data_IF_355022140937
#
_entry.id   IF_355022140937
#
_cell.length_a   1.000
_cell.length_b   1.000
_cell.length_c   1.000
_cell.angle_alpha   90.00
_cell.angle_beta   90.00
_cell.angle_gamma   90.00
#
_symmetry.space_group_name_H-M   'P 1'
#
loop_
_entity.id
_entity.type
_entity.pdbx_description
1 polymer ?
#
# COMPACT_ATOMS: atom_id res chain seq x y z
N UNK A 1 31.07 22.35 23.02
CA UNK A 1 30.33 21.00 23.35
C UNK A 1 29.16 21.08 22.25
N UNK A 2 28.58 22.58 21.79
CA UNK A 2 27.61 22.91 20.77
C UNK A 2 28.29 21.87 19.33
N UNK A 3 29.21 21.86 19.02
CA UNK A 3 29.55 20.87 18.04
C UNK A 3 29.38 19.47 18.29
N UNK A 4 29.72 18.92 19.81
CA UNK A 4 29.62 17.78 19.44
C UNK A 4 27.79 17.17 19.59
N UNK A 5 26.90 18.29 20.04
CA UNK A 5 25.75 18.03 19.68
C UNK A 5 25.20 18.00 18.40
N UNK A 6 25.62 18.59 17.76
CA UNK A 6 25.23 18.73 16.21
C UNK A 6 26.00 17.64 15.81
N UNK A 7 26.24 16.76 16.10
CA UNK A 7 27.29 15.34 15.30
C UNK A 7 26.37 14.51 15.93
N UNK A 8 25.67 14.29 16.85
CA UNK A 8 24.98 13.51 16.95
C UNK A 8 23.83 13.15 16.64
N UNK A 9 23.47 14.67 16.18
CA UNK A 9 21.78 14.47 16.20
C UNK A 9 21.78 14.19 14.02
N UNK A 10 23.02 14.51 13.42
CA UNK A 10 23.50 14.03 11.89
C UNK A 10 23.88 12.15 12.23
N UNK A 11 24.43 11.51 13.15
CA UNK A 11 24.77 10.23 12.90
C UNK A 11 23.69 9.35 13.34
N UNK A 12 22.16 9.26 13.29
CA UNK A 12 21.32 8.45 13.73
C UNK A 12 20.72 8.24 12.15
N UNK A 13 20.71 7.27 11.50
CA UNK A 13 20.20 6.62 10.69
C UNK A 13 18.31 6.28 11.26
N UNK A 14 17.71 7.18 11.04
CA UNK A 14 15.92 6.75 10.95
C UNK A 14 15.94 5.83 10.31
N UNK A 15 16.23 4.03 11.04
CA UNK A 15 15.84 3.21 10.28
C UNK A 15 14.05 3.03 10.76
N UNK A 16 13.55 3.43 10.02
CA UNK A 16 12.29 3.31 10.18
C UNK A 16 11.56 2.18 9.12
N UNK A 17 11.71 0.79 10.17
CA UNK A 17 10.93 -0.43 9.44
C UNK A 17 9.70 -0.59 9.15
N UNK A 18 8.73 -0.15 8.38
CA UNK A 18 7.06 -0.26 8.04
C UNK A 18 7.48 -1.68 7.58
N UNK A 19 5.93 -2.80 8.56
CA UNK A 19 5.71 -4.02 7.69
C UNK A 19 5.45 -4.09 6.40
N UNK A 20 5.99 -5.33 6.03
CA UNK A 20 5.50 -5.66 4.38
C UNK A 20 4.49 -6.02 4.14
N UNK A 21 4.00 -5.69 2.48
CA UNK A 21 2.73 -6.04 2.23
C UNK A 21 2.48 -7.77 2.27
N UNK A 22 3.54 -8.20 2.13
CA UNK A 22 3.87 -9.95 2.09
C UNK A 22 3.08 -10.40 3.73
N UNK A 23 3.79 -9.50 4.85
CA UNK A 23 3.17 -9.52 6.41
C UNK A 23 1.71 -9.24 6.28
N UNK A 24 1.46 -8.39 5.78
CA UNK A 24 -0.29 -8.58 6.10
C UNK A 24 -1.18 -8.89 5.33
N UNK A 25 -0.76 -9.46 4.34
CA UNK A 25 -1.16 -10.45 3.29
C UNK A 25 -1.26 -11.95 4.25
N UNK A 26 -0.06 -12.38 4.68
CA UNK A 26 0.08 -13.90 5.21
C UNK A 26 -0.86 -13.66 6.30
N UNK A 27 -0.86 -12.40 7.47
CA UNK A 27 -1.87 -12.65 8.17
C UNK A 27 -3.41 -12.83 7.85
N UNK A 28 -3.57 -12.08 6.59
CA UNK A 28 -4.95 -12.07 6.37
C UNK A 28 -5.50 -13.16 6.08
N UNK A 29 -4.40 -14.09 5.27
CA UNK A 29 -4.55 -15.41 4.51
C UNK A 29 -4.50 -16.12 5.58
N UNK A 30 -4.45 -16.38 7.02
CA UNK A 30 -4.29 -16.89 7.98
C UNK A 30 -5.67 -17.02 9.27
N UNK A 31 -6.26 -15.57 9.39
CA UNK A 31 -6.97 -15.70 9.69
C UNK A 31 -8.29 -16.75 9.58
N UNK A 32 -8.70 -17.01 8.31
CA UNK A 32 -9.71 -18.35 8.24
C UNK A 32 -9.27 -19.51 8.91
N UNK A 33 -8.04 -19.94 8.69
CA UNK A 33 -7.46 -21.20 9.27
C UNK A 33 -7.27 -21.15 10.30
N UNK A 34 -7.12 -19.87 11.57
CA UNK A 34 -6.87 -19.98 12.89
C UNK A 34 -8.56 -19.84 13.39
N UNK A 35 -9.46 -18.64 12.26
CA UNK A 35 -10.73 -19.33 12.85
C UNK A 35 -11.64 -20.85 12.97
N UNK A 36 -11.02 -21.31 12.18
CA UNK A 36 -11.51 -23.06 12.19
C UNK A 36 -10.57 -23.78 13.03
N UNK A 37 -9.95 -23.59 13.60
CA UNK A 37 -9.22 -24.50 14.95
C UNK A 37 -10.31 -23.91 15.56
N UNK A 38 -10.36 -24.86 16.67
CA UNK A 38 -11.47 -25.13 18.09
C UNK A 38 -11.08 -24.36 19.09
N UNK A 39 -9.31 -24.16 18.94
CA UNK A 39 -8.43 -23.81 20.36
C UNK A 39 -8.66 -22.60 21.04
N UNK A 40 -8.87 -22.00 22.20
CA UNK A 40 -9.41 -20.72 22.49
C UNK A 40 -8.35 -19.71 21.87
N UNK A 41 -6.72 -19.97 22.00
CA UNK A 41 -5.90 -18.96 21.77
C UNK A 41 -5.89 -18.79 20.08
N UNK A 42 -5.83 -19.70 19.04
CA UNK A 42 -6.31 -19.28 17.83
C UNK A 42 -7.39 -18.66 17.53
N UNK A 43 -8.71 -18.81 17.97
CA UNK A 43 -9.60 -17.62 18.15
C UNK A 43 -9.33 -16.09 18.56
N UNK A 44 -8.72 -16.46 19.50
CA UNK A 44 -8.09 -14.96 20.51
C UNK A 44 -6.93 -14.23 19.30
N UNK A 45 -6.17 -15.29 18.45
CA UNK A 45 -5.15 -14.56 17.90
C UNK A 45 -6.04 -14.14 16.26
N UNK A 46 -7.16 -14.85 15.72
CA UNK A 46 -7.53 -14.40 14.62
C UNK A 46 -8.32 -12.98 14.95
N UNK A 47 -8.97 -12.95 16.37
CA UNK A 47 -9.79 -11.64 16.89
C UNK A 47 -8.43 -10.45 16.38
N UNK A 48 -7.68 -11.20 16.97
CA UNK A 48 -6.61 -9.74 17.26
C UNK A 48 -6.09 -9.22 15.94
N UNK A 49 -5.91 -10.11 15.32
CA UNK A 49 -5.27 -9.82 13.61
C UNK A 49 -6.22 -9.62 12.96
N UNK A 50 -7.42 -9.62 12.96
CA UNK A 50 -8.43 -8.65 12.56
C UNK A 50 -8.23 -6.87 12.90
N UNK A 51 -8.25 -7.29 14.20
CA UNK A 51 -8.65 -5.59 14.89
C UNK A 51 -7.34 -4.61 14.63
N UNK A 52 -5.78 -5.82 13.81
CA UNK A 52 -4.50 -4.97 13.92
C UNK A 52 -4.86 -4.79 12.15
N UNK A 53 -5.25 -5.63 10.91
CA UNK A 53 -5.63 -5.16 10.15
C UNK A 53 -6.75 -4.09 10.13
N UNK A 54 -7.60 -3.68 10.54
CA UNK A 54 -8.32 -2.81 10.15
C UNK A 54 -7.83 -1.64 10.84
N UNK A 55 -7.38 -1.39 12.48
CA UNK A 55 -6.41 -0.23 12.41
C UNK A 55 -5.22 0.02 11.24
N UNK A 56 -5.16 -1.24 10.69
CA UNK A 56 -3.50 -1.07 9.83
C UNK A 56 -4.02 0.05 9.03
N UNK A 57 -5.56 -0.40 8.31
CA UNK A 57 -6.23 0.11 7.16
C UNK A 57 -6.77 1.45 7.81
N UNK A 58 -7.13 1.88 8.44
CA UNK A 58 -7.43 3.37 9.29
C UNK A 58 -6.96 4.16 9.32
N UNK A 59 -5.25 4.12 9.83
CA UNK A 59 -4.53 4.76 10.12
C UNK A 59 -4.01 4.86 8.38
N UNK A 60 -3.77 4.11 7.79
CA UNK A 60 -3.45 4.71 6.42
C UNK A 60 -4.84 5.48 5.92
N UNK A 61 -5.66 5.14 5.41
CA UNK A 61 -6.91 5.72 4.97
C UNK A 61 -6.64 6.95 5.42
N UNK A 62 -6.66 7.36 7.00
CA UNK A 62 -6.81 8.62 7.63
C UNK A 62 -5.57 9.54 6.91
N UNK A 63 -4.71 9.01 7.24
CA UNK A 63 -3.25 9.60 6.92
C UNK A 63 -3.13 10.05 4.94
N UNK A 64 -3.66 9.18 4.23
CA UNK A 64 -4.20 9.49 2.88
C UNK A 64 -4.72 10.31 2.59
N UNK A 65 -6.10 10.41 3.57
CA UNK A 65 -6.89 11.43 3.42
C UNK A 65 -6.82 13.01 3.28
N UNK A 66 -5.86 13.12 4.92
CA UNK A 66 -5.65 14.20 5.64
C UNK A 66 -4.18 14.99 4.88
N UNK A 67 -3.14 13.95 4.14
CA UNK A 67 -2.29 14.33 3.44
C UNK A 67 -2.85 14.54 1.78
N UNK A 68 -4.28 14.34 1.40
CA UNK A 68 -4.39 14.76 0.13
C UNK A 68 -5.61 15.97 0.47
N UNK A 69 -6.21 15.84 1.71
CA UNK A 69 -6.34 17.52 1.70
C UNK A 69 -5.77 18.58 2.54
N UNK A 70 -4.36 17.96 2.41
CA UNK A 70 -3.20 19.34 2.60
C UNK A 70 -3.37 19.80 1.12
N UNK A 71 -2.86 18.33 -0.01
CA UNK A 71 -2.57 18.63 -0.61
C UNK A 71 -3.58 19.05 -2.11
N UNK A 72 -4.87 19.32 -1.40
CA UNK A 72 -5.85 20.02 -2.42
C UNK A 72 -5.95 21.12 -1.84
N UNK A 73 -5.68 21.50 -1.06
CA UNK A 73 -5.78 23.27 -0.37
C UNK A 73 -4.56 23.65 -0.72
N UNK A 74 -3.25 22.98 -1.33
CA UNK A 74 -2.41 23.80 -2.10
C UNK A 74 -2.89 23.50 -3.82
N UNK A 75 -4.14 23.08 -4.45
CA UNK A 75 -4.56 23.06 -6.07
C UNK A 75 -3.90 22.02 -6.30
N UNK A 76 -3.51 20.90 -5.35
CA UNK A 76 -2.97 19.97 -6.41
C UNK A 76 -3.28 18.63 -5.82
N UNK A 77 -4.36 18.17 -5.76
CA UNK A 77 -5.00 16.76 -4.81
C UNK A 77 -4.07 15.78 -5.57
N UNK A 78 -3.89 14.54 -4.82
CA UNK A 78 -3.30 13.50 -4.64
C UNK A 78 -4.00 12.94 -5.57
N UNK A 79 -5.54 12.34 -5.39
CA UNK A 79 -6.42 11.98 -5.82
C UNK A 79 -7.71 12.44 -5.67
N UNK A 80 -8.52 12.03 -6.07
CA UNK A 80 -10.31 12.59 -6.41
C UNK A 80 -11.26 11.42 -5.81
N UNK A 81 -11.89 11.15 -4.46
CA UNK A 81 -12.62 10.71 -4.26
C UNK A 81 -13.77 10.85 -5.04
N UNK A 82 -14.86 10.51 -5.41
CA UNK A 82 -16.21 10.77 -5.85
C UNK A 82 -17.05 10.71 -4.53
N UNK A 83 -18.28 12.00 -4.82
CA UNK A 83 -19.08 12.88 -3.67
C UNK A 83 -19.81 10.94 -2.90
N UNK A 84 -19.88 10.32 -1.82
CA UNK A 84 -20.48 9.75 -0.94
C UNK A 84 -19.40 8.76 -0.72
N UNK A 85 -18.76 8.98 -1.50
CA UNK A 85 -17.18 7.46 -1.31
C UNK A 85 -16.29 8.17 -0.18
N UNK A 86 -15.88 7.47 1.29
CA UNK A 86 -14.98 7.76 1.45
C UNK A 86 -14.24 6.64 1.97
N UNK A 87 -12.96 6.93 1.59
CA UNK A 87 -12.04 6.03 2.25
C UNK A 87 -11.41 5.83 3.56
N UNK A 88 -12.66 4.70 3.80
CA UNK A 88 -12.44 3.96 4.97
C UNK A 88 -12.04 2.64 5.32
N UNK A 89 -11.58 1.42 6.29
CA UNK A 89 -10.89 0.95 6.96
C UNK A 89 -11.06 -0.29 5.37
N UNK A 90 -12.81 -0.61 5.37
CA UNK A 90 -13.03 -1.44 4.52
C UNK A 90 -12.85 -1.42 2.83
N UNK A 91 -12.95 -0.18 2.15
CA UNK A 91 -12.72 0.34 0.99
C UNK A 91 -10.88 0.07 0.65
N UNK A 92 -10.12 0.65 1.79
CA UNK A 92 -8.41 0.99 1.86
C UNK A 92 -8.13 -0.62 1.49
N UNK A 93 -9.00 -1.74 2.84
CA UNK A 93 -8.23 -2.96 2.29
C UNK A 93 -8.46 -4.00 1.01
N UNK A 94 -10.00 -3.32 0.32
CA UNK A 94 -10.35 -4.02 -0.62
C UNK A 94 -9.54 -3.58 -1.60
N UNK A 95 -8.99 -2.35 -1.94
CA UNK A 95 -8.25 -1.48 -2.60
C UNK A 95 -6.60 -2.29 -2.83
N UNK A 96 -6.24 -2.09 -1.33
CA UNK A 96 -4.80 -3.28 -1.38
C UNK A 96 -5.01 -4.45 -1.84
N UNK A 97 -6.33 -5.08 -0.86
CA UNK A 97 -5.84 -6.67 -2.05
C UNK A 97 -6.24 -6.56 -3.55
N UNK A 98 -6.85 -5.82 -4.08
CA UNK A 98 -6.83 -5.67 -5.67
C UNK A 98 -5.17 -5.57 -6.11
N UNK A 99 -5.10 -4.11 -5.85
CA UNK A 99 -3.66 -3.61 -5.99
C UNK A 99 -2.46 -4.59 -6.22
N UNK A 100 -2.14 -5.51 -4.21
CA UNK A 100 -1.45 -6.36 -4.92
C UNK A 100 -1.52 -7.35 -5.64
N UNK A 101 -2.83 -7.67 -5.48
CA UNK A 101 -2.89 -9.19 -6.81
C UNK A 101 -2.68 -8.77 -8.44
N UNK A 102 -2.89 -7.29 -8.67
CA UNK A 102 -3.03 -6.98 -10.22
C UNK A 102 -1.22 -5.93 -10.34
N UNK A 103 -0.49 -6.39 -9.44
CA UNK A 103 0.79 -6.14 -9.57
C UNK A 103 1.62 -6.33 -10.48
N UNK A 104 1.75 -6.73 -11.81
CA UNK A 104 2.34 -7.59 -12.58
C UNK A 104 4.09 -8.12 -12.63
N UNK A 105 5.04 -7.70 -11.41
CA UNK A 105 6.28 -7.65 -11.02
C UNK A 105 6.41 -9.08 -10.74
N UNK A 106 7.83 -9.39 -10.27
CA UNK A 106 7.89 -10.97 -9.53
C UNK A 106 7.78 -10.83 -8.26
N UNK A 107 7.26 -11.73 -8.05
CA UNK A 107 6.17 -12.07 -6.49
C UNK A 107 7.42 -11.18 -5.62
N UNK A 108 8.45 -11.83 -5.36
CA UNK A 108 10.22 -11.41 -4.23
C UNK A 108 9.72 -9.56 -4.59
N UNK A 109 9.30 -9.09 -5.81
CA UNK A 109 10.06 -7.40 -5.67
C UNK A 109 8.49 -6.78 -5.05
N UNK A 110 7.19 -7.17 -5.16
CA UNK A 110 6.16 -6.89 -4.74
C UNK A 110 6.47 -6.59 -3.32
N UNK A 111 6.57 -7.91 -3.00
CA UNK A 111 6.66 -8.64 -1.42
C UNK A 111 7.58 -7.42 -0.60
N UNK A 112 8.10 -6.89 -1.29
CA UNK A 112 9.25 -5.88 -0.66
C UNK A 112 8.64 -4.35 -0.37
N UNK A 113 7.43 -4.48 -1.14
CA UNK A 113 7.01 -2.75 -0.76
C UNK A 113 5.88 -3.27 0.64
N UNK A 114 5.95 -1.86 1.17
CA UNK A 114 5.53 -1.68 2.49
C UNK A 114 3.79 -1.67 2.15
N UNK A 115 2.77 -1.64 3.32
CA UNK A 115 1.47 -1.74 3.20
C UNK A 115 1.14 -0.30 2.65
N UNK A 116 1.76 0.30 3.36
CA UNK A 116 1.48 1.56 2.59
C UNK A 116 1.82 1.98 1.17
N UNK A 117 2.83 1.88 0.89
CA UNK A 117 2.93 1.59 -0.95
C UNK A 117 2.20 1.33 -1.79
N UNK A 118 1.46 0.39 -1.61
CA UNK A 118 0.62 -0.46 -2.11
C UNK A 118 -0.98 -0.05 -2.23
N UNK A 119 -1.51 0.73 -0.92
CA UNK A 119 -1.97 1.76 -0.29
C UNK A 119 -2.09 2.56 -1.41
N UNK A 120 -1.62 3.74 -1.27
CA UNK A 120 -1.21 4.71 -2.38
C UNK A 120 -1.48 4.60 -3.82
N UNK A 121 -0.57 3.44 -4.43
CA UNK A 121 -0.61 3.20 -4.87
C UNK A 121 -2.26 2.65 -5.59
N UNK A 122 -2.34 2.23 -5.48
CA UNK A 122 -4.05 1.85 -5.30
C UNK A 122 -5.35 2.58 -5.31
N UNK A 123 -4.80 3.28 -4.23
CA UNK A 123 -6.11 4.77 -4.17
C UNK A 123 -5.79 5.56 -5.65
N UNK A 124 -4.76 6.14 -5.74
CA UNK A 124 -4.23 6.97 -6.95
C UNK A 124 -4.66 6.22 -8.43
N UNK A 125 -4.64 4.97 -8.34
CA UNK A 125 -4.79 4.30 -9.60
C UNK A 125 -6.67 4.32 -9.39
N UNK A 126 -7.43 3.68 -8.80
CA UNK A 126 -9.06 3.84 -8.10
C UNK A 126 -9.52 5.47 -8.55
N UNK A 127 -9.18 6.48 -7.85
CA UNK A 127 -9.81 7.72 -7.85
C UNK A 127 -8.38 8.55 -8.47
N UNK A 128 -8.41 8.34 -10.16
CA UNK A 128 -7.35 9.88 -10.54
C UNK A 128 -8.06 11.00 -11.05
N UNK A 129 -8.06 11.84 -10.31
CA UNK A 129 -8.41 13.38 -10.54
C UNK A 129 -8.34 13.41 -11.67
N UNK A 130 -9.51 14.27 -12.80
CA UNK A 130 -9.37 14.65 -14.11
C UNK A 130 -8.48 15.67 -14.99
N UNK A 131 -7.75 16.11 -14.03
CA UNK A 131 -6.96 17.46 -14.44
C UNK A 131 -5.71 17.57 -14.15
N UNK A 132 -4.72 16.25 -14.40
CA UNK A 132 -3.80 16.42 -13.61
C UNK A 132 -2.85 15.27 -14.77
N UNK A 133 -1.68 15.60 -15.76
CA UNK A 133 -1.17 14.86 -16.09
C UNK A 133 -0.12 13.92 -15.09
N UNK A 134 -0.61 12.52 -15.20
CA UNK A 134 0.49 11.09 -14.24
C UNK A 134 1.54 11.98 -13.71
N UNK A 135 1.83 11.85 -12.41
CA UNK A 135 3.05 12.30 -12.06
C UNK A 135 4.15 11.47 -12.67
N UNK A 136 5.09 12.53 -13.66
CA UNK A 136 6.20 11.63 -14.19
C UNK A 136 6.95 10.75 -13.38
N UNK A 137 6.82 9.07 -12.95
CA UNK A 137 7.31 8.39 -12.41
C UNK A 137 7.08 6.89 -11.74
N UNK A 138 5.43 7.24 -11.63
CA UNK A 138 4.38 6.21 -11.47
C UNK A 138 4.11 5.18 -12.81
N UNK A 139 4.31 5.30 -13.91
CA UNK A 139 3.91 4.61 -15.21
C UNK A 139 4.60 3.34 -15.29
N UNK A 140 3.50 2.44 -14.99
CA UNK A 140 3.37 0.94 -15.16
C UNK A 140 2.64 0.80 -16.86
N UNK A 141 4.07 1.18 -17.80
CA UNK A 141 3.53 0.73 -19.18
C UNK A 141 2.87 -0.13 -19.15
N UNK A 142 1.91 -0.30 -19.94
CA UNK A 142 0.57 -1.84 -19.95
C UNK A 142 1.06 -1.87 -22.01
N UNK A 143 2.53 -1.72 -22.20
CA UNK A 143 2.63 -1.89 -23.67
C UNK A 143 3.77 -2.63 -24.21
N UNK A 144 4.12 -3.35 -23.09
CA UNK A 144 5.55 -4.34 -23.60
C UNK A 144 5.22 -5.96 -23.50
N UNK A 145 3.40 -6.62 -24.02
CA UNK A 145 3.36 -7.51 -24.25
C UNK A 145 3.27 -7.83 -25.43
N UNK A 146 4.29 -7.83 -26.63
CA UNK A 146 4.48 -8.11 -27.47
C UNK A 146 5.64 -9.07 -28.10
N UNK A 147 5.68 -10.11 -27.07
CA UNK A 147 7.07 -11.25 -27.37
C UNK A 147 7.26 -11.32 -28.85
N UNK A 148 7.74 -10.74 -29.64
CA UNK A 148 8.19 -11.23 -31.41
C UNK A 148 9.16 -12.51 -31.34
N UNK A 149 8.34 -13.83 -31.48
CA UNK A 149 9.50 -14.74 -31.72
C UNK A 149 9.54 -14.53 -33.38
N UNK A 150 11.29 -13.95 -33.43
CA UNK A 150 11.83 -14.71 -34.29
C UNK A 150 12.40 -15.72 -34.78
N UNK A 151 11.33 -17.08 -35.78
CA UNK A 151 11.33 -18.14 -36.34
C UNK A 151 12.76 -17.19 -37.21
N UNK A 152 14.33 -17.63 -37.10
CA UNK A 152 15.21 -17.81 -37.96
C UNK A 152 14.89 -18.68 -39.10
N UNK A 153 14.67 -18.93 -39.97
CA UNK A 153 15.05 -20.04 -41.10
C UNK A 153 16.51 -19.63 -41.79
N UNK A 154 17.55 -20.37 -42.05
CA UNK A 154 18.36 -21.29 -43.18
C UNK A 154 18.86 -22.29 -43.20
#
# INVERSE_FOLDING_TARGET
MRFLISLLILGVPFYTTADTINHYINIFNNIPKMEMKADPQAQAWARSARNILTLTDESIAETLVQGNELAKGQGKPLFCLPGGINLNAKTLHDIILRTYNGISSQQSDKDKMTVSQIAWLGVVQAYPCHSTQAPPGLGFNKQNQTMQHIEGGA
#
